data_IF_567812269030
#
_entry.id   IF_567812269030
#
_cell.length_a   1.000
_cell.length_b   1.000
_cell.length_c   1.000
_cell.angle_alpha   90.00
_cell.angle_beta   90.00
_cell.angle_gamma   90.00
#
_symmetry.space_group_name_H-M   'P 1'
#
loop_
_entity.id
_entity.type
_entity.pdbx_description
1 polymer ?
#
# COMPACT_ATOMS: atom_id res chain seq x y z
N UNK A 1 22.34 38.32 58.28
CA UNK A 1 23.44 37.21 58.16
C UNK A 1 23.41 37.18 56.66
N UNK A 2 24.29 37.66 56.06
CA UNK A 2 25.54 36.97 54.87
C UNK A 2 26.54 37.27 55.23
N UNK A 3 27.36 35.86 54.44
CA UNK A 3 27.81 36.43 52.96
C UNK A 3 27.54 34.85 52.39
N UNK A 4 27.77 34.40 51.02
CA UNK A 4 28.27 35.38 49.72
C UNK A 4 29.51 34.46 49.22
N UNK A 5 29.36 34.44 48.12
CA UNK A 5 30.67 34.11 47.18
C UNK A 5 31.91 35.08 46.82
N UNK A 6 32.72 34.59 46.48
CA UNK A 6 34.18 35.38 45.51
C UNK A 6 34.46 34.03 44.25
N UNK A 7 35.30 35.03 43.39
CA UNK A 7 35.87 36.26 43.38
C UNK A 7 37.45 36.15 44.08
N UNK A 8 38.34 36.37 43.35
CA UNK A 8 38.73 36.95 41.66
C UNK A 8 39.97 36.04 41.01
N UNK A 9 40.92 36.33 40.14
CA UNK A 9 40.94 37.38 39.76
C UNK A 9 41.37 37.25 38.03
N UNK A 10 41.95 38.01 37.56
CA UNK A 10 42.29 39.12 36.58
C UNK A 10 43.69 39.19 36.39
N UNK A 11 44.64 40.03 35.62
CA UNK A 11 43.91 41.29 35.02
C UNK A 11 43.33 40.95 33.23
N UNK A 12 44.02 42.17 32.31
CA UNK A 12 44.62 42.55 32.31
C UNK A 12 44.40 43.38 30.93
N UNK A 13 45.04 44.35 29.94
CA UNK A 13 44.94 45.47 29.23
C UNK A 13 44.71 45.06 27.60
N UNK A 14 44.05 45.66 26.96
CA UNK A 14 43.99 46.57 25.53
C UNK A 14 44.90 47.15 25.12
N UNK A 15 45.29 48.00 23.74
CA UNK A 15 44.47 48.05 23.04
C UNK A 15 44.59 48.42 21.61
N UNK A 16 44.06 49.03 20.69
CA UNK A 16 44.21 49.39 19.32
C UNK A 16 44.38 49.06 18.04
N UNK A 17 43.64 49.36 16.82
CA UNK A 17 44.91 48.46 15.74
C UNK A 17 43.17 49.00 14.91
N UNK A 18 43.41 50.04 13.62
CA UNK A 18 42.37 50.71 13.13
C UNK A 18 42.95 50.43 11.52
N UNK A 19 42.84 49.92 10.58
CA UNK A 19 42.71 50.57 8.88
C UNK A 19 41.78 50.10 8.35
N UNK A 20 41.42 50.50 6.55
CA UNK A 20 40.96 49.73 5.59
C UNK A 20 41.80 49.65 4.39
N UNK A 21 41.81 48.36 3.67
CA UNK A 21 42.61 48.94 2.49
C UNK A 21 41.75 47.18 1.70
N UNK A 22 40.94 48.21 0.25
CA UNK A 22 40.92 46.97 -1.04
C UNK A 22 41.78 48.01 -2.20
N UNK A 23 42.11 47.69 -3.47
CA UNK A 23 41.81 46.27 -3.94
C UNK A 23 42.98 46.14 -4.89
N UNK A 24 43.20 44.59 -5.49
CA UNK A 24 43.90 44.40 -6.60
C UNK A 24 43.69 42.93 -7.23
N UNK A 25 43.49 43.16 -8.39
CA UNK A 25 43.56 41.59 -9.02
C UNK A 25 44.90 40.93 -9.42
N UNK A 26 44.40 39.88 -9.90
CA UNK A 26 44.84 39.10 -11.11
C UNK A 26 44.52 38.26 -11.58
N UNK A 27 44.34 38.06 -13.36
CA UNK A 27 44.01 36.72 -13.61
C UNK A 27 44.77 35.62 -13.88
N UNK A 28 44.41 34.21 -13.47
CA UNK A 28 44.76 33.23 -14.45
C UNK A 28 43.92 32.12 -13.94
N UNK A 29 43.33 31.34 -15.27
CA UNK A 29 42.00 30.46 -15.43
C UNK A 29 42.52 29.51 -14.91
N UNK A 30 42.02 28.00 -14.34
CA UNK A 30 41.44 26.45 -14.84
C UNK A 30 40.72 26.04 -13.69
N UNK A 31 39.52 24.83 -14.63
CA UNK A 31 38.71 24.78 -13.92
C UNK A 31 38.43 24.44 -12.95
N UNK A 32 36.99 24.57 -12.85
CA UNK A 32 36.08 24.16 -11.34
C UNK A 32 35.74 23.05 -11.71
N UNK A 33 35.43 21.64 -10.68
CA UNK A 33 35.21 20.69 -10.81
C UNK A 33 33.23 21.10 -10.73
N UNK A 34 32.84 20.26 -11.21
CA UNK A 34 31.16 20.13 -11.51
C UNK A 34 30.24 19.95 -10.09
N UNK A 35 29.83 21.18 -9.95
CA UNK A 35 28.86 20.59 -8.61
C UNK A 35 27.73 19.90 -8.98
N UNK A 36 27.29 18.98 -8.16
CA UNK A 36 26.65 17.61 -8.68
C UNK A 36 24.84 18.59 -8.93
N UNK A 37 24.56 18.01 -9.66
CA UNK A 37 22.94 18.39 -10.27
C UNK A 37 22.26 17.64 -9.13
N UNK A 38 21.32 18.16 -8.74
CA UNK A 38 20.31 17.51 -7.88
C UNK A 38 19.60 16.35 -9.07
N UNK A 39 19.97 15.07 -8.21
CA UNK A 39 19.12 13.81 -8.80
C UNK A 39 17.78 14.51 -8.78
N UNK A 40 17.01 13.79 -10.56
CA UNK A 40 15.39 14.10 -10.39
C UNK A 40 14.64 13.98 -9.79
N UNK A 41 14.14 15.03 -9.50
CA UNK A 41 13.11 14.61 -8.10
C UNK A 41 11.77 13.97 -9.36
N UNK A 42 11.36 13.38 -9.01
CA UNK A 42 9.92 12.82 -9.56
C UNK A 42 9.05 13.98 -9.59
N UNK A 43 8.68 13.99 -11.22
CA UNK A 43 7.64 14.36 -11.55
C UNK A 43 6.11 14.35 -11.24
N UNK A 44 5.63 15.12 -10.49
CA UNK A 44 4.10 14.66 -9.43
C UNK A 44 3.02 14.52 -11.01
N UNK A 45 3.51 15.07 -11.46
CA UNK A 45 2.04 14.48 -12.90
C UNK A 45 1.93 13.12 -13.59
N UNK A 46 2.80 12.24 -13.54
CA UNK A 46 3.08 10.88 -14.00
C UNK A 46 2.22 9.66 -12.83
N UNK A 47 1.04 9.59 -13.61
CA UNK A 47 0.26 8.60 -13.11
C UNK A 47 0.92 7.38 -12.55
N UNK A 48 0.81 6.88 -11.44
CA UNK A 48 1.48 5.57 -11.12
C UNK A 48 0.80 4.41 -11.74
N UNK A 49 1.83 3.48 -13.16
CA UNK A 49 1.30 2.81 -14.09
C UNK A 49 1.15 1.29 -13.23
N UNK A 50 0.99 1.01 -12.25
CA UNK A 50 0.41 0.46 -11.43
C UNK A 50 -0.80 0.08 -10.82
N UNK A 51 -1.68 1.75 -10.64
CA UNK A 51 -3.14 1.78 -10.43
C UNK A 51 -3.66 1.74 -11.86
N UNK A 52 -5.01 1.07 -12.15
CA UNK A 52 -6.03 1.49 -13.06
C UNK A 52 -7.70 1.96 -12.07
N UNK A 53 -7.58 3.22 -12.30
CA UNK A 53 -8.95 3.27 -11.63
C UNK A 53 -10.36 3.45 -12.94
N UNK A 54 -11.46 2.88 -12.49
CA UNK A 54 -12.66 2.85 -13.34
C UNK A 54 -13.62 3.22 -12.39
N UNK A 55 -14.52 4.28 -13.48
CA UNK A 55 -15.94 4.95 -12.58
C UNK A 55 -16.88 4.58 -13.91
N UNK A 56 -18.10 4.07 -13.59
CA UNK A 56 -18.90 4.02 -14.48
C UNK A 56 -20.19 4.03 -13.95
N UNK A 57 -21.58 4.42 -14.28
CA UNK A 57 -22.83 5.62 -14.20
C UNK A 57 -24.11 4.10 -14.98
N UNK A 58 -25.17 4.08 -14.09
CA UNK A 58 -25.79 3.04 -14.34
C UNK A 58 -26.95 3.82 -14.01
N UNK A 59 -28.03 3.62 -14.85
CA UNK A 59 -29.65 4.17 -14.54
C UNK A 59 -30.68 2.67 -14.76
N UNK A 60 -32.11 3.16 -13.85
CA UNK A 60 -32.93 2.09 -14.23
C UNK A 60 -33.74 2.47 -14.88
N UNK A 61 -33.95 2.47 -16.92
CA UNK A 61 -34.66 3.06 -17.45
C UNK A 61 -36.09 2.63 -17.30
N UNK A 62 -37.27 3.95 -17.54
CA UNK A 62 -38.16 3.23 -18.14
C UNK A 62 -38.75 2.24 -18.76
N UNK A 63 -39.48 1.35 -18.55
CA UNK A 63 -39.55 0.13 -19.95
C UNK A 63 -40.02 0.37 -21.21
N UNK A 64 -39.57 1.28 -21.92
CA UNK A 64 -39.97 1.46 -22.88
C UNK A 64 -38.99 1.97 -24.39
N UNK A 65 -37.86 2.04 -23.70
CA UNK A 65 -37.11 2.04 -25.33
C UNK A 65 -35.90 1.24 -25.32
N UNK A 66 -35.92 0.14 -26.18
CA UNK A 66 -34.88 -0.62 -26.32
C UNK A 66 -34.36 0.35 -27.90
N UNK A 67 -33.57 1.36 -26.94
CA UNK A 67 -32.23 2.03 -27.89
C UNK A 67 -31.34 0.77 -27.95
N UNK A 68 -30.53 1.01 -29.00
CA UNK A 68 -29.82 -0.48 -29.54
C UNK A 68 -28.43 0.09 -28.66
N UNK A 69 -27.88 -2.10 -28.57
CA UNK A 69 -26.90 -2.16 -28.26
C UNK A 69 -25.92 -1.63 -28.64
N UNK A 70 -25.60 -0.40 -28.09
CA UNK A 70 -24.02 0.16 -28.86
C UNK A 70 -23.00 -0.16 -28.02
N UNK A 71 -22.08 -1.27 -28.16
CA UNK A 71 -21.10 -2.17 -27.75
C UNK A 71 -20.48 -1.47 -26.24
N UNK A 72 -20.00 -2.08 -25.44
CA UNK A 72 -19.55 -1.85 -24.06
C UNK A 72 -18.10 -1.65 -24.41
N UNK A 73 -17.20 -0.97 -23.54
CA UNK A 73 -16.32 -0.26 -23.38
C UNK A 73 -15.43 -1.30 -22.07
N UNK A 74 -15.82 -2.69 -22.55
CA UNK A 74 -15.76 -3.64 -21.40
C UNK A 74 -13.77 -3.87 -21.41
N UNK A 75 -13.07 -3.38 -22.04
CA UNK A 75 -11.74 -3.76 -22.65
C UNK A 75 -11.08 -2.91 -21.05
N UNK A 76 -11.81 -1.84 -20.83
CA UNK A 76 -11.02 -0.91 -19.55
C UNK A 76 -11.11 -1.87 -18.05
N UNK A 77 -12.05 -2.67 -17.97
CA UNK A 77 -13.16 -3.28 -16.89
C UNK A 77 -12.09 -4.27 -16.26
N UNK A 78 -11.28 -4.24 -15.43
CA UNK A 78 -9.91 -5.43 -14.63
C UNK A 78 -11.27 -6.54 -14.07
N UNK A 79 -12.64 -5.97 -13.20
CA UNK A 79 -13.04 -7.06 -12.83
C UNK A 79 -14.32 -7.19 -13.22
N UNK A 80 -15.35 -8.33 -14.25
CA UNK A 80 -16.31 -7.89 -14.65
C UNK A 80 -17.49 -8.20 -13.55
N UNK A 81 -18.57 -7.11 -14.10
CA UNK A 81 -19.93 -7.31 -12.85
C UNK A 81 -21.30 -6.82 -13.78
N UNK A 82 -21.85 -6.96 -12.92
CA UNK A 82 -23.78 -6.75 -13.42
C UNK A 82 -24.14 -6.13 -12.94
N UNK A 83 -25.07 -5.04 -13.31
CA UNK A 83 -25.97 -4.27 -12.00
C UNK A 83 -27.34 -4.28 -12.65
N UNK A 84 -28.18 -5.00 -11.19
CA UNK A 84 -29.18 -5.73 -11.60
C UNK A 84 -30.12 -4.88 -10.27
N UNK A 85 -31.90 -4.60 -10.66
CA UNK A 85 -32.39 -4.19 -9.72
C UNK A 85 -32.99 -5.51 -9.25
N UNK A 86 -34.21 -5.21 -7.77
CA UNK A 86 -34.51 -6.11 -7.31
C UNK A 86 -35.12 -7.85 -7.89
N UNK A 87 -35.51 -7.80 -9.29
CA UNK A 87 -36.01 -8.87 -9.87
C UNK A 87 -34.87 -9.29 -11.11
N UNK A 88 -33.61 -8.33 -11.20
CA UNK A 88 -32.70 -8.99 -11.89
C UNK A 88 -32.66 -8.43 -13.36
N UNK A 89 -33.13 -7.22 -13.37
CA UNK A 89 -33.60 -6.73 -14.57
C UNK A 89 -32.03 -5.98 -14.71
N UNK A 90 -31.42 -5.97 -15.74
CA UNK A 90 -30.20 -5.29 -16.08
C UNK A 90 -30.15 -3.59 -15.76
N UNK A 91 -29.56 -2.76 -15.09
CA UNK A 91 -29.60 -1.58 -15.52
C UNK A 91 -28.70 -1.07 -16.53
N UNK A 92 -29.30 0.06 -17.88
CA UNK A 92 -28.37 0.74 -18.12
C UNK A 92 -27.03 1.36 -17.85
N UNK A 93 -26.07 1.50 -18.73
CA UNK A 93 -24.92 2.36 -18.44
C UNK A 93 -24.96 3.49 -18.96
N UNK A 94 -24.71 4.69 -18.24
CA UNK A 94 -24.92 6.16 -18.74
C UNK A 94 -23.38 6.60 -19.69
N UNK A 95 -23.56 6.70 -20.41
CA UNK A 95 -22.22 7.21 -21.20
C UNK A 95 -22.14 8.07 -20.81
N UNK A 96 -20.60 8.59 -20.45
CA UNK A 96 -20.34 10.34 -19.60
C UNK A 96 -20.68 11.09 -19.88
N UNK A 97 -20.54 11.75 -21.58
CA UNK A 97 -21.12 12.39 -22.74
C UNK A 97 -22.62 12.82 -21.94
N UNK A 98 -23.30 12.22 -21.62
CA UNK A 98 -24.49 12.60 -21.18
C UNK A 98 -25.17 12.75 -19.88
N UNK A 99 -25.31 14.22 -19.79
CA UNK A 99 -26.04 15.26 -18.66
C UNK A 99 -27.60 14.54 -18.07
N UNK A 100 -27.61 13.31 -17.66
CA UNK A 100 -27.98 12.97 -16.48
C UNK A 100 -28.75 13.54 -15.36
N UNK A 101 -29.94 13.87 -15.39
CA UNK A 101 -30.19 14.66 -14.10
C UNK A 101 -31.21 13.90 -13.19
N UNK A 102 -31.12 12.92 -13.04
CA UNK A 102 -32.14 11.73 -12.40
C UNK A 102 -31.00 11.08 -11.66
N UNK A 103 -31.71 9.75 -10.67
CA UNK A 103 -30.87 9.30 -9.37
C UNK A 103 -30.59 8.28 -10.51
N UNK A 104 -29.08 8.12 -10.24
CA UNK A 104 -27.97 6.82 -11.24
C UNK A 104 -27.09 5.99 -9.90
N UNK A 105 -27.12 4.90 -10.25
CA UNK A 105 -26.23 4.04 -9.42
C UNK A 105 -24.72 4.87 -9.89
N UNK A 106 -23.60 4.69 -8.83
CA UNK A 106 -21.91 4.81 -9.37
C UNK A 106 -21.33 3.64 -8.87
N UNK A 107 -20.95 3.20 -9.81
CA UNK A 107 -19.66 1.48 -9.59
C UNK A 107 -18.60 2.41 -9.63
N UNK A 108 -17.01 1.87 -8.98
CA UNK A 108 -15.66 2.39 -9.33
C UNK A 108 -15.32 1.04 -8.48
N UNK A 109 -14.26 1.39 -9.24
CA UNK A 109 -13.13 0.50 -9.02
C UNK A 109 -11.57 1.01 -9.31
N UNK A 110 -10.99 0.80 -8.33
CA UNK A 110 -9.97 1.41 -7.75
C UNK A 110 -8.72 -0.17 -7.74
N UNK A 111 -7.75 -0.64 -8.94
CA UNK A 111 -7.01 -1.61 -8.81
C UNK A 111 -5.67 -1.07 -8.77
N UNK A 112 -5.09 -2.19 -7.75
CA UNK A 112 -3.37 -2.41 -7.77
C UNK A 112 -2.88 -3.53 -8.35
N UNK A 113 -1.72 -3.15 -9.30
CA UNK A 113 -0.94 -3.85 -10.18
C UNK A 113 0.31 -4.58 -8.41
N UNK A 114 -0.09 -5.51 -8.21
CA UNK A 114 1.20 -6.26 -7.23
C UNK A 114 2.57 -6.97 -8.10
N UNK A 115 2.62 -6.86 -9.35
CA UNK A 115 3.97 -7.40 -9.84
C UNK A 115 4.45 -6.32 -10.43
N UNK A 116 3.36 -5.37 -10.42
CA UNK A 116 4.29 -3.84 -10.71
C UNK A 116 5.11 -3.23 -9.39
N UNK A 117 4.12 -3.68 -8.13
CA UNK A 117 3.88 -3.09 -7.10
C UNK A 117 5.67 -3.54 -6.19
N UNK A 118 5.45 -4.78 -6.73
CA UNK A 118 6.65 -5.96 -5.95
C UNK A 118 8.05 -5.66 -6.81
N UNK A 119 8.42 -5.36 -8.02
CA UNK A 119 9.10 -4.52 -9.06
C UNK A 119 9.73 -3.10 -8.55
N UNK A 120 8.75 -2.35 -7.95
CA UNK A 120 9.78 -1.48 -7.63
C UNK A 120 9.88 -1.10 -6.41
N UNK A 121 9.15 -1.63 -5.16
CA UNK A 121 9.12 -1.91 -4.05
C UNK A 121 11.15 -2.42 -3.84
N UNK A 122 11.47 -3.81 -4.42
CA UNK A 122 12.39 -4.24 -4.59
C UNK A 122 13.64 -3.81 -5.33
N UNK A 123 13.07 -2.85 -6.62
CA UNK A 123 14.44 -1.91 -7.26
C UNK A 123 14.70 -1.25 -5.82
N UNK A 124 13.67 -0.22 -5.61
CA UNK A 124 13.78 1.34 -5.09
C UNK A 124 14.41 1.63 -3.64
N UNK A 125 13.64 0.16 -2.59
CA UNK A 125 13.43 -0.05 -1.18
C UNK A 125 14.33 -0.71 -0.84
N UNK A 126 14.81 -2.18 -1.50
CA UNK A 126 15.26 -3.69 -0.73
C UNK A 126 16.70 -3.33 -0.92
N UNK A 127 17.76 -3.22 0.30
CA UNK A 127 19.04 -3.37 0.22
C UNK A 127 19.54 -4.70 0.12
N UNK A 128 19.15 -5.85 -0.55
CA UNK A 128 19.18 -6.61 -1.47
C UNK A 128 18.75 -6.96 -2.82
N UNK A 129 18.40 -5.42 -3.45
CA UNK A 129 18.24 -5.18 -4.82
C UNK A 129 18.80 -5.92 -6.26
N UNK A 130 20.40 -5.55 -5.72
CA UNK A 130 22.12 -6.19 -6.64
C UNK A 130 21.56 -7.26 -6.59
N UNK A 131 20.93 -8.19 -5.58
CA UNK A 131 21.28 -10.04 -5.97
C UNK A 131 19.43 -10.33 -5.98
N UNK A 132 18.95 -9.72 -6.45
CA UNK A 132 17.56 -10.30 -7.03
C UNK A 132 17.63 -10.71 -8.44
N UNK A 133 17.20 -12.10 -8.80
CA UNK A 133 17.14 -12.34 -10.17
C UNK A 133 15.16 -12.25 -10.39
N UNK A 134 14.26 -12.75 -9.97
CA UNK A 134 13.03 -12.77 -10.32
C UNK A 134 12.25 -13.51 -8.78
N UNK A 135 11.31 -12.98 -8.80
CA UNK A 135 9.57 -13.71 -8.02
C UNK A 135 9.19 -14.77 -8.63
N UNK A 136 9.02 -15.77 -7.74
CA UNK A 136 8.10 -17.44 -8.81
C UNK A 136 6.77 -16.96 -8.25
N UNK A 137 6.29 -16.89 -6.65
CA UNK A 137 5.21 -16.91 -6.21
C UNK A 137 4.83 -15.50 -4.79
N UNK A 138 3.67 -15.39 -5.29
CA UNK A 138 3.56 -14.18 -3.85
C UNK A 138 1.77 -14.57 -3.18
N UNK A 139 1.82 -14.64 -1.76
CA UNK A 139 0.61 -14.14 -1.00
C UNK A 139 0.33 -13.03 -0.37
N UNK A 140 -0.43 -12.78 -0.38
CA UNK A 140 -0.67 -11.06 -0.04
C UNK A 140 -1.86 -11.01 1.23
N UNK A 141 -1.61 -10.76 2.45
CA UNK A 141 -2.75 -10.77 3.47
C UNK A 141 -2.63 -8.84 3.81
N UNK A 142 -4.46 -8.15 3.92
CA UNK A 142 -3.89 -7.16 4.63
C UNK A 142 -4.34 -6.99 5.85
N UNK A 143 -3.58 -6.19 6.24
CA UNK A 143 -3.15 -5.94 7.94
C UNK A 143 -3.95 -4.83 8.71
N UNK A 144 -4.40 -3.89 7.94
CA UNK A 144 -5.03 -3.08 8.58
C UNK A 144 -6.01 -2.06 7.42
N UNK A 145 -6.96 -1.89 7.92
CA UNK A 145 -8.06 -0.81 6.93
C UNK A 145 -8.64 0.79 8.02
N UNK A 146 -7.39 1.88 7.38
CA UNK A 146 -8.02 3.17 7.80
C UNK A 146 -9.08 4.02 6.96
N UNK A 147 -10.53 3.33 7.74
CA UNK A 147 -11.76 4.11 6.89
C UNK A 147 -11.61 5.58 7.34
N UNK A 148 -10.95 6.30 7.84
CA UNK A 148 -10.64 7.79 8.07
C UNK A 148 -9.52 8.52 7.54
N UNK A 149 -8.37 8.07 7.07
CA UNK A 149 -7.42 8.29 6.26
C UNK A 149 -7.44 7.69 4.51
N UNK A 150 -8.50 6.78 4.29
CA UNK A 150 -8.25 5.75 3.21
C UNK A 150 -7.20 5.14 2.80
N UNK A 151 -6.36 4.55 3.65
CA UNK A 151 -5.34 3.70 3.91
C UNK A 151 -5.46 2.20 4.17
N UNK A 152 -4.74 1.15 3.24
CA UNK A 152 -5.04 -0.36 3.34
C UNK A 152 -3.35 -0.62 3.75
N UNK A 153 -3.19 -1.13 4.64
CA UNK A 153 -1.89 -1.58 4.99
C UNK A 153 -1.97 -3.36 4.45
N UNK A 154 -0.82 -3.42 3.67
CA UNK A 154 -0.52 -4.89 3.49
C UNK A 154 0.58 -5.34 3.62
N UNK A 155 0.93 -6.48 3.38
CA UNK A 155 2.14 -7.48 3.92
C UNK A 155 1.85 -8.49 1.76
N UNK A 156 2.90 -8.37 1.47
CA UNK A 156 3.11 -9.35 0.16
C UNK A 156 4.06 -10.09 0.68
N UNK A 157 3.83 -11.34 0.94
CA UNK A 157 5.09 -12.70 1.01
C UNK A 157 5.50 -12.60 0.04
N UNK A 158 6.65 -13.39 -0.31
CA UNK A 158 7.44 -13.59 -1.87
C UNK A 158 7.91 -14.90 -1.61
N UNK A 159 7.71 -15.22 -2.52
CA UNK A 159 9.34 -16.63 -2.88
C UNK A 159 9.97 -16.02 -4.32
N UNK A 160 11.26 -16.31 -4.35
CA UNK A 160 12.35 -15.35 -5.18
C UNK A 160 13.45 -15.79 -5.04
N UNK A 161 14.31 -15.96 -6.01
CA UNK A 161 15.47 -16.22 -6.78
C UNK A 161 16.14 -15.18 -6.63
N UNK A 162 17.23 -14.90 -5.69
CA UNK A 162 18.54 -14.13 -5.51
C UNK A 162 20.05 -15.17 -5.45
N UNK A 163 20.88 -14.30 -5.86
CA UNK A 163 21.91 -14.73 -5.68
C UNK A 163 22.43 -14.61 -4.03
N UNK A 164 23.38 -15.60 -3.45
CA UNK A 164 23.94 -15.03 -2.29
C UNK A 164 24.30 -13.69 -1.55
N UNK A 165 25.04 -13.42 -0.61
CA UNK A 165 25.57 -12.89 0.09
C UNK A 165 27.15 -13.50 -0.56
N UNK A 166 28.26 -12.16 -0.61
CA UNK A 166 29.67 -12.69 -1.13
C UNK A 166 30.19 -13.65 -0.49
N UNK A 167 30.26 -13.23 1.05
CA UNK A 167 30.24 -14.21 2.45
C UNK A 167 30.26 -15.80 2.10
N UNK A 168 28.97 -16.03 1.45
CA UNK A 168 29.13 -17.14 1.18
C UNK A 168 29.46 -17.91 0.46
N UNK A 169 30.45 -17.17 -0.46
CA UNK A 169 31.07 -17.84 -1.31
C UNK A 169 30.37 -18.59 -2.74
N UNK A 170 28.79 -18.76 -2.95
CA UNK A 170 28.28 -19.67 -3.51
C UNK A 170 27.89 -18.58 -4.57
N UNK A 171 28.35 -18.66 -6.39
CA UNK A 171 27.82 -18.07 -7.37
C UNK A 171 26.45 -18.45 -8.13
N UNK A 172 25.54 -19.11 -7.21
CA UNK A 172 24.18 -19.64 -8.02
C UNK A 172 23.30 -18.75 -7.42
N UNK A 173 22.07 -19.04 -8.08
CA UNK A 173 21.06 -18.14 -7.34
C UNK A 173 20.42 -19.49 -6.27
N UNK A 174 19.76 -18.64 -5.15
CA UNK A 174 18.95 -19.69 -4.74
C UNK A 174 17.71 -19.23 -3.90
N UNK A 175 16.58 -20.05 -3.83
CA UNK A 175 15.03 -19.76 -3.20
C UNK A 175 15.46 -19.02 -2.06
N UNK A 176 14.69 -18.09 -1.79
CA UNK A 176 14.62 -17.01 -0.71
C UNK A 176 13.21 -16.83 -0.46
N UNK A 177 12.88 -16.85 1.01
CA UNK A 177 11.24 -16.29 1.01
C UNK A 177 11.64 -14.73 2.12
N UNK A 178 10.90 -13.77 1.41
CA UNK A 178 10.79 -12.45 2.57
C UNK A 178 9.57 -11.74 2.52
N UNK A 179 9.19 -10.68 3.23
CA UNK A 179 7.95 -10.16 2.78
C UNK A 179 8.13 -8.31 2.63
N UNK A 180 7.51 -7.85 1.68
CA UNK A 180 7.11 -6.48 1.80
C UNK A 180 6.17 -6.03 2.44
N UNK A 181 6.20 -4.59 3.06
CA UNK A 181 5.14 -3.94 3.74
C UNK A 181 4.93 -2.62 3.05
N UNK A 182 3.74 -1.99 2.80
CA UNK A 182 3.37 -0.70 2.11
C UNK A 182 1.93 -0.71 2.84
N UNK A 183 1.86 1.33 2.77
CA UNK A 183 0.45 1.46 3.03
C UNK A 183 -0.06 1.83 1.57
N UNK A 184 -1.38 1.79 0.41
CA UNK A 184 -1.64 2.14 -0.53
C UNK A 184 -2.97 2.69 -0.56
N UNK A 185 -2.78 4.25 -0.58
CA UNK A 185 -3.92 5.42 -0.16
C UNK A 185 -4.94 5.51 -1.65
N UNK A 186 -6.34 4.84 -1.10
CA UNK A 186 -7.42 5.26 -1.84
C UNK A 186 -7.79 6.53 -2.64
N UNK A 187 -7.12 7.07 -1.67
CA UNK A 187 -7.83 8.70 -2.82
C UNK A 187 -6.87 9.11 -3.74
N UNK A 188 -5.87 8.61 -3.89
CA UNK A 188 -4.74 9.05 -4.55
C UNK A 188 -4.30 7.70 -5.51
N UNK A 189 -4.52 6.34 -5.04
CA UNK A 189 -3.74 5.28 -5.86
C UNK A 189 -2.27 4.79 -5.54
N UNK A 190 -1.87 5.93 -5.18
CA UNK A 190 -0.38 5.80 -4.74
C UNK A 190 -0.29 4.71 -3.41
N UNK A 191 0.87 3.72 -3.65
CA UNK A 191 1.61 2.95 -2.55
C UNK A 191 2.88 3.54 -2.01
N UNK A 192 2.56 3.15 -0.85
CA UNK A 192 4.33 3.63 -0.45
C UNK A 192 4.51 2.22 0.67
N UNK A 193 6.16 2.58 0.55
CA UNK A 193 6.73 1.26 1.45
C UNK A 193 6.70 1.60 3.02
N UNK A 194 6.50 0.80 3.48
CA UNK A 194 6.33 0.87 5.15
C UNK A 194 7.60 -0.12 5.62
N UNK A 195 8.24 -1.23 4.76
CA UNK A 195 9.39 -2.15 5.47
C UNK A 195 9.62 -2.84 4.24
N UNK A 196 10.45 -3.59 4.16
CA UNK A 196 10.69 -4.76 3.58
C UNK A 196 11.61 -5.60 4.28
N UNK A 197 11.79 -6.88 4.46
CA UNK A 197 11.86 -7.88 4.73
C UNK A 197 13.45 -8.23 4.77
N UNK A 198 14.76 -9.05 5.57
CA UNK A 198 15.57 -9.70 5.05
C UNK A 198 15.17 -10.61 3.95
N UNK A 199 16.42 -11.79 3.80
CA UNK A 199 15.90 -12.49 2.37
C UNK A 199 15.98 -14.28 3.43
N UNK A 200 15.56 -14.84 3.55
CA UNK A 200 15.35 -15.80 4.14
C UNK A 200 15.51 -17.07 3.18
N UNK A 201 16.48 -18.30 3.69
CA UNK A 201 17.10 -19.13 2.72
C UNK A 201 16.11 -20.42 2.85
N UNK A 202 15.49 -20.83 1.42
CA UNK A 202 14.33 -22.03 2.02
C UNK A 202 15.05 -23.59 1.70
N UNK A 203 15.16 -23.46 2.70
CA UNK A 203 15.89 -24.73 3.27
C UNK A 203 15.01 -26.01 3.58
N UNK A 204 15.02 -27.15 2.24
CA UNK A 204 14.09 -28.47 2.21
C UNK A 204 12.56 -28.17 2.68
N UNK A 205 11.84 -26.52 2.76
CA UNK A 205 10.29 -26.25 2.94
C UNK A 205 9.72 -26.97 2.04
N UNK A 206 8.34 -27.08 2.18
CA UNK A 206 7.71 -26.60 1.18
C UNK A 206 6.92 -25.83 0.95
N UNK A 207 6.37 -24.92 -0.27
CA UNK A 207 5.67 -23.63 -0.19
C UNK A 207 4.56 -23.89 0.56
N UNK A 208 3.88 -24.67 0.57
CA UNK A 208 2.65 -24.95 1.28
C UNK A 208 3.28 -24.69 3.14
N UNK A 209 4.49 -24.93 3.31
CA UNK A 209 4.74 -24.50 5.08
C UNK A 209 5.48 -23.22 4.68
N UNK A 210 6.25 -22.30 3.43
CA UNK A 210 6.63 -21.14 3.51
C UNK A 210 5.39 -20.01 3.87
N UNK A 211 4.54 -20.86 2.89
CA UNK A 211 2.73 -20.16 3.08
C UNK A 211 1.91 -19.99 4.15
N UNK A 212 2.23 -21.04 5.34
CA UNK A 212 1.50 -21.33 6.45
C UNK A 212 2.54 -20.42 7.54
N UNK A 213 3.71 -20.60 7.15
CA UNK A 213 4.75 -19.68 8.07
C UNK A 213 4.14 -18.07 7.81
N UNK A 214 3.82 -17.47 6.62
CA UNK A 214 3.79 -16.33 6.29
C UNK A 214 2.72 -15.98 7.12
N UNK A 215 1.84 -16.43 6.84
CA UNK A 215 0.36 -16.47 7.14
C UNK A 215 -0.16 -16.17 8.76
N UNK A 216 0.86 -17.36 9.48
CA UNK A 216 0.84 -17.36 10.73
C UNK A 216 1.51 -15.71 11.20
N UNK A 217 2.57 -15.23 10.74
CA UNK A 217 3.09 -14.25 11.12
C UNK A 217 2.33 -12.95 10.84
N UNK A 218 1.52 -12.98 9.85
CA UNK A 218 0.35 -11.74 9.56
C UNK A 218 -0.58 -11.92 10.66
N UNK A 219 -0.98 -12.98 10.84
CA UNK A 219 -2.25 -13.41 12.67
C UNK A 219 -1.72 -12.86 13.34
N UNK A 220 -0.23 -13.03 13.59
CA UNK A 220 0.51 -12.67 15.19
C UNK A 220 0.60 -10.88 15.52
N UNK A 221 0.62 -10.85 13.52
CA UNK A 221 0.91 -9.23 13.56
C UNK A 221 -0.68 -8.60 13.63
N UNK A 222 -1.83 -9.08 13.03
CA UNK A 222 -3.19 -8.19 13.52
C UNK A 222 -3.32 -9.06 15.15
N UNK A 223 -2.94 -9.82 15.54
CA UNK A 223 -3.86 -9.82 16.90
C UNK A 223 -2.60 -9.23 17.75
N UNK A 224 -1.66 -8.60 17.46
CA UNK A 224 -0.90 -7.76 18.85
C UNK A 224 -1.46 -6.31 18.45
N UNK A 225 -1.73 -6.10 17.15
CA UNK A 225 -2.32 -4.82 17.26
C UNK A 225 -3.86 -4.29 17.27
N UNK A 226 -4.57 -5.39 17.34
CA UNK A 226 -5.88 -5.48 17.93
C UNK A 226 -6.28 -4.64 18.80
N UNK A 227 -6.95 -3.63 18.29
CA UNK A 227 -8.24 -2.76 19.43
C UNK A 227 -9.43 -2.71 19.13
N UNK A 228 -9.79 -3.45 20.55
CA UNK A 228 -11.59 -3.32 20.42
C UNK A 228 -12.25 -2.61 20.26
N UNK A 229 -13.24 -2.54 18.77
CA UNK A 229 -14.26 -1.47 18.09
C UNK A 229 -15.29 -1.41 18.80
N UNK A 230 -16.28 -0.70 18.18
CA UNK A 230 -17.92 -0.21 18.74
C UNK A 230 -18.72 -1.35 18.22
N UNK A 231 -19.90 -1.93 18.79
CA UNK A 231 -20.35 -2.58 17.99
C UNK A 231 -21.14 -1.90 17.51
N UNK A 232 -21.41 -0.88 16.90
CA UNK A 232 -21.80 -0.18 15.61
C UNK A 232 -20.91 0.21 14.26
N UNK A 233 -19.74 -0.63 14.66
CA UNK A 233 -18.36 -0.08 13.23
C UNK A 233 -18.38 -1.61 13.26
N UNK A 234 -18.20 -2.80 13.25
CA UNK A 234 -18.05 -4.74 13.50
C UNK A 234 -18.76 -4.73 11.91
N UNK A 235 -17.87 -4.90 11.00
CA UNK A 235 -18.28 -6.48 9.62
C UNK A 235 -19.46 -7.50 10.35
N UNK A 236 -20.43 -7.63 10.04
CA UNK A 236 -21.34 -8.23 10.40
C UNK A 236 -21.35 -9.61 9.68
N UNK A 237 -20.40 -10.69 10.18
CA UNK A 237 -20.23 -12.01 9.21
C UNK A 237 -21.15 -13.12 9.73
N UNK A 238 -22.31 -13.05 8.92
CA UNK A 238 -22.98 -14.24 8.87
C UNK A 238 -22.73 -16.08 8.14
N UNK A 239 -22.90 -16.88 8.65
CA UNK A 239 -22.65 -17.98 7.59
C UNK A 239 -23.47 -19.37 8.57
N UNK A 240 -24.27 -20.51 7.99
CA UNK A 240 -24.21 -21.69 8.54
C UNK A 240 -24.00 -22.88 7.78
N UNK A 241 -23.13 -23.81 7.87
CA UNK A 241 -22.16 -24.63 7.40
C UNK A 241 -23.13 -25.88 6.93
N UNK A 242 -24.05 -26.07 7.56
CA UNK A 242 -24.95 -27.53 7.66
C UNK A 242 -25.12 -28.19 5.98
N UNK A 243 -24.93 -27.33 5.17
CA UNK A 243 -24.81 -28.84 3.73
C UNK A 243 -23.29 -28.59 3.37
N UNK A 244 -22.34 -28.32 4.04
CA UNK A 244 -20.71 -28.27 3.60
C UNK A 244 -19.80 -28.77 4.49
N UNK A 245 -20.81 -29.34 5.99
CA UNK A 245 -20.03 -30.12 7.21
C UNK A 245 -21.09 -30.80 7.77
N UNK A 246 -22.39 -31.11 7.34
CA UNK A 246 -23.34 -31.87 8.05
C UNK A 246 -23.67 -31.17 9.55
N UNK A 247 -22.87 -30.08 10.01
CA UNK A 247 -23.63 -29.61 11.12
C UNK A 247 -24.08 -27.95 10.93
N UNK A 248 -25.64 -27.59 11.41
CA UNK A 248 -26.37 -26.38 11.44
C UNK A 248 -25.50 -25.79 12.65
N UNK A 249 -25.54 -24.21 12.37
CA UNK A 249 -25.56 -23.36 14.12
C UNK A 249 -26.94 -24.03 14.63
N UNK A 250 -27.01 -23.39 16.43
CA UNK A 250 -28.02 -23.96 17.27
C UNK A 250 -28.57 -22.87 17.55
N UNK A 251 -28.02 -21.93 17.42
CA UNK A 251 -29.05 -20.35 17.72
C UNK A 251 -28.10 -19.02 16.22
N UNK A 252 -29.11 -18.13 16.73
CA UNK A 252 -29.25 -17.09 16.12
C UNK A 252 -29.30 -16.03 16.82
N UNK A 253 -28.27 -14.92 16.93
CA UNK A 253 -28.39 -14.03 18.32
C UNK A 253 -28.35 -12.57 17.51
N UNK A 254 -29.31 -11.89 18.40
CA UNK A 254 -29.40 -10.58 18.32
C UNK A 254 -29.04 -9.80 19.62
N UNK A 255 -27.42 -9.19 19.36
CA UNK A 255 -26.65 -8.68 20.62
C UNK A 255 -27.23 -7.65 21.20
N UNK A 256 -27.87 -6.99 20.18
CA UNK A 256 -28.41 -5.24 20.69
C UNK A 256 -29.66 -5.37 20.66
N UNK A 257 -30.76 -6.45 20.91
CA UNK A 257 -31.68 -6.65 21.76
C UNK A 257 -31.93 -7.69 22.87
N UNK A 258 -30.72 -8.27 22.71
CA UNK A 258 -30.40 -9.42 23.77
C UNK A 258 -31.40 -10.98 23.40
N UNK A 259 -31.27 -10.95 21.87
CA UNK A 259 -32.79 -11.87 21.29
C UNK A 259 -32.33 -12.81 20.81
N UNK A 260 -32.35 -14.36 21.27
CA UNK A 260 -32.39 -15.47 20.35
C UNK A 260 -33.24 -16.09 19.71
N UNK A 261 -32.98 -16.49 18.34
CA UNK A 261 -33.25 -17.80 17.83
C UNK A 261 -32.66 -19.19 17.92
N UNK A 262 -33.52 -19.89 18.24
CA UNK A 262 -33.10 -21.57 18.70
C UNK A 262 -33.35 -22.51 16.87
N UNK A 263 -32.00 -22.75 16.79
CA UNK A 263 -32.30 -24.28 15.99
C UNK A 263 -32.20 -25.29 16.10
#
# INVERSE_FOLDING_TARGET
>A
TCPGPGGSQGPADRPRGRAQAEPGAWDTGSPHPDKPQPHNSPHPDTEPGYVNYTKLHYVLEPSANTAQDDGYDDDKISLPFVVTDLKGRNLKQVKESASYQGKYLTVEQLILDFEYVINEVIRNDAAWSKRYCSFSDYDIVILEVCPITNHVIINIGLLLLAYPSEEEGQIRPKTYHTYLRGAWNLNTGVFATVGVGDLTAVQGQTSGSVWSTFRKSCVDVAMRWLVPESIFRNVNRMTNEALHKGRSLKRLTDIGRSMWIVL
#
